data_IF_270193626284
#
_entry.id   IF_270193626284
#
_cell.length_a   1.000
_cell.length_b   1.000
_cell.length_c   1.000
_cell.angle_alpha   90.00
_cell.angle_beta   90.00
_cell.angle_gamma   90.00
#
_symmetry.space_group_name_H-M   'P 1'
#
loop_
_entity.id
_entity.type
_entity.pdbx_description
1 polymer ?
#
# COMPACT_ATOMS: atom_id res chain seq x y z
N UNK A 1 12.78 -14.47 -11.16
CA UNK A 1 12.20 -12.75 -10.41
C UNK A 1 11.93 -12.10 -11.28
N UNK A 2 12.65 -11.74 -12.45
CA UNK A 2 12.76 -10.50 -13.24
C UNK A 2 11.47 -10.88 -14.20
N UNK A 3 11.43 -12.15 -14.75
CA UNK A 3 10.20 -12.45 -15.53
C UNK A 3 8.70 -12.41 -14.66
N UNK A 4 9.28 -12.96 -13.40
CA UNK A 4 7.19 -12.60 -12.60
C UNK A 4 7.29 -11.38 -12.57
N UNK A 5 8.61 -10.72 -11.92
CA UNK A 5 7.94 -8.92 -11.91
C UNK A 5 7.26 -8.29 -13.50
N UNK A 6 7.98 -8.63 -14.13
CA UNK A 6 7.60 -8.02 -15.83
C UNK A 6 6.19 -8.25 -15.94
N UNK A 7 5.45 -9.71 -15.63
CA UNK A 7 4.16 -10.41 -15.53
C UNK A 7 3.04 -9.65 -14.91
N UNK A 8 3.88 -9.60 -13.57
CA UNK A 8 2.57 -8.64 -12.86
C UNK A 8 2.55 -7.71 -13.01
N UNK A 9 3.47 -7.11 -13.61
CA UNK A 9 3.32 -5.87 -14.00
C UNK A 9 2.44 -4.85 -15.30
N UNK A 10 2.62 -5.91 -16.10
CA UNK A 10 1.91 -5.84 -17.41
C UNK A 10 0.63 -6.10 -17.06
N UNK A 11 -0.18 -7.01 -16.90
CA UNK A 11 -1.46 -7.72 -17.10
C UNK A 11 -2.40 -6.87 -16.66
N UNK A 12 -3.28 -6.67 -17.52
CA UNK A 12 -4.51 -5.36 -17.07
C UNK A 12 -5.67 -6.19 -16.39
N UNK A 13 -6.23 -5.50 -15.60
CA UNK A 13 -6.91 -5.69 -14.41
C UNK A 13 -8.55 -5.42 -15.98
N UNK A 14 -9.64 -6.72 -15.90
CA UNK A 14 -10.71 -6.30 -16.21
C UNK A 14 -11.71 -5.73 -15.20
N UNK A 15 -12.36 -4.37 -15.93
CA UNK A 15 -13.38 -3.21 -15.43
C UNK A 15 -14.85 -4.39 -14.94
N UNK A 16 -14.78 -5.76 -15.23
CA UNK A 16 -15.92 -6.97 -14.74
C UNK A 16 -15.19 -7.50 -13.66
N UNK A 17 -14.00 -7.53 -12.90
CA UNK A 17 -13.61 -8.13 -12.15
C UNK A 17 -13.25 -7.67 -10.80
N UNK A 18 -12.67 -6.07 -11.54
CA UNK A 18 -12.87 -4.71 -10.67
C UNK A 18 -14.04 -4.39 -9.71
N UNK A 19 -15.33 -4.31 -10.29
CA UNK A 19 -16.39 -4.39 -10.05
C UNK A 19 -17.40 -5.16 -9.41
N UNK A 20 -17.15 -6.68 -10.05
CA UNK A 20 -18.22 -7.63 -9.40
C UNK A 20 -17.79 -8.91 -9.03
N UNK A 21 -16.18 -8.88 -9.13
CA UNK A 21 -15.74 -10.25 -8.87
C UNK A 21 -15.27 -10.30 -7.41
N UNK A 22 -14.47 -8.69 -7.22
CA UNK A 22 -13.84 -8.40 -5.97
C UNK A 22 -14.43 -8.56 -4.95
N UNK A 23 -14.14 -8.69 -3.80
CA UNK A 23 -14.85 -8.23 -2.36
C UNK A 23 -15.43 -7.16 -2.41
N UNK A 24 -16.35 -6.89 -1.40
CA UNK A 24 -17.21 -5.57 -1.05
C UNK A 24 -16.42 -4.68 0.02
N UNK A 25 -14.78 -5.14 0.22
CA UNK A 25 -14.50 -4.03 0.88
C UNK A 25 -12.97 -3.98 -0.08
N UNK A 26 -12.35 -2.58 0.20
CA UNK A 26 -10.74 -2.97 -0.41
C UNK A 26 -9.74 -3.52 0.34
N UNK A 27 -9.14 -3.81 -0.19
CA UNK A 27 -7.75 -4.73 0.07
C UNK A 27 -6.64 -3.84 0.59
N UNK A 28 -5.61 -4.00 1.62
CA UNK A 28 -4.81 -2.67 1.45
C UNK A 28 -3.57 -4.04 1.80
N UNK A 29 -2.40 -3.94 0.74
CA UNK A 29 -1.35 -4.79 1.76
C UNK A 29 -0.46 -3.86 2.32
N UNK A 30 0.04 -4.48 3.47
CA UNK A 30 0.94 -3.63 4.82
C UNK A 30 2.05 -3.99 4.28
N UNK A 31 3.32 -2.78 4.07
CA UNK A 31 4.33 -3.26 3.61
C UNK A 31 5.24 -2.76 5.07
N UNK A 32 6.20 -3.49 4.87
CA UNK A 32 7.40 -3.00 5.76
C UNK A 32 8.78 -3.80 6.10
N UNK A 33 10.24 -3.49 6.56
CA UNK A 33 11.21 -4.29 6.55
C UNK A 33 10.78 -5.33 7.79
N UNK A 34 10.38 -6.80 7.60
CA UNK A 34 10.39 -7.86 7.82
C UNK A 34 11.44 -8.44 9.21
N UNK A 35 12.52 -8.56 8.34
CA UNK A 35 13.63 -8.57 9.30
C UNK A 35 13.93 -8.25 10.81
N UNK A 36 14.36 -9.59 11.79
CA UNK A 36 14.54 -9.12 13.42
C UNK A 36 13.39 -8.95 13.34
N UNK A 37 12.08 -8.92 13.26
CA UNK A 37 11.06 -8.89 13.56
C UNK A 37 10.55 -7.69 13.99
N UNK A 38 11.23 -6.59 12.90
CA UNK A 38 10.77 -5.09 13.63
C UNK A 38 9.77 -4.70 12.26
N UNK A 39 8.88 -3.67 13.17
CA UNK A 39 7.27 -3.39 12.60
C UNK A 39 6.36 -4.22 12.86
N UNK A 40 6.15 -5.72 13.39
CA UNK A 40 5.53 -6.45 13.61
C UNK A 40 4.00 -5.59 14.23
N UNK A 41 4.20 -4.76 15.20
CA UNK A 41 3.50 -4.23 15.85
C UNK A 41 2.43 -2.82 15.23
N UNK A 42 4.00 -2.60 14.78
CA UNK A 42 2.79 -1.27 13.86
C UNK A 42 2.33 -1.81 12.16
N UNK A 43 2.84 -3.17 11.88
CA UNK A 43 1.69 -3.68 10.84
C UNK A 43 0.33 -4.12 11.21
N UNK A 44 -0.05 -4.81 12.42
CA UNK A 44 -1.13 -5.17 13.10
C UNK A 44 -2.11 -4.16 13.40
N UNK A 45 -1.56 -2.79 14.30
CA UNK A 45 -2.27 -2.23 14.66
C UNK A 45 -2.29 -1.02 13.75
N UNK A 46 -1.30 -1.10 11.95
CA UNK A 46 -1.91 -0.37 11.07
C UNK A 46 -3.15 -0.87 10.27
N UNK A 47 -3.26 -2.10 10.45
CA UNK A 47 -4.46 -3.67 10.01
C UNK A 47 -5.70 -3.28 10.67
N UNK A 48 -5.36 -3.23 12.15
CA UNK A 48 -6.66 -2.70 12.78
C UNK A 48 -7.47 -1.36 12.40
N UNK A 49 -6.29 -0.14 12.89
CA UNK A 49 -6.82 0.96 11.95
C UNK A 49 -7.59 1.31 10.81
N UNK A 50 -7.09 0.42 9.59
CA UNK A 50 -7.73 0.11 8.31
C UNK A 50 -8.97 -0.45 8.59
N UNK A 51 -8.66 -1.76 8.99
CA UNK A 51 -10.50 -2.39 9.10
C UNK A 51 -11.13 -1.77 9.87
N UNK A 52 -11.12 -0.94 10.91
CA UNK A 52 -11.60 0.06 11.97
C UNK A 52 -12.52 1.08 10.69
N UNK A 53 -11.99 1.27 9.70
CA UNK A 53 -12.69 2.23 8.92
C UNK A 53 -14.05 1.49 8.27
N UNK A 54 -14.18 0.11 8.58
CA UNK A 54 -15.01 0.03 7.68
C UNK A 54 -15.38 -0.51 6.42
N UNK A 55 -14.39 0.21 5.98
CA UNK A 55 -14.60 0.35 3.86
C UNK A 55 -13.61 -0.78 3.61
N UNK A 56 -12.11 -1.21 4.08
CA UNK A 56 -11.27 -1.89 3.73
C UNK A 56 -10.74 -2.92 5.18
N UNK A 57 -9.95 -4.39 4.10
CA UNK A 57 -9.09 -5.37 4.54
C UNK A 57 -7.76 -5.00 4.91
N UNK A 58 -7.20 -4.82 5.85
CA UNK A 58 -5.42 -4.90 5.66
C UNK A 58 -5.18 -6.93 5.59
N UNK A 59 -3.95 -6.68 4.75
CA UNK A 59 -3.13 -8.05 4.38
C UNK A 59 -1.84 -7.59 4.76
N UNK A 60 -1.18 -8.51 6.22
CA UNK A 60 0.08 -8.18 6.03
C UNK A 60 0.43 -9.86 6.53
N UNK A 61 1.29 -9.89 6.79
CA UNK A 61 2.81 -11.56 6.54
C UNK A 61 2.27 -12.28 8.01
N UNK A 62 2.45 -11.77 9.06
CA UNK A 62 2.12 -12.22 10.63
C UNK A 62 0.67 -12.72 10.59
N UNK A 63 -0.19 -12.45 9.93
CA UNK A 63 -1.76 -12.99 10.42
C UNK A 63 -2.30 -13.50 8.99
N UNK A 64 -1.79 -13.17 7.83
CA UNK A 64 -2.61 -13.45 6.74
C UNK A 64 -1.66 -14.63 5.52
N UNK A 65 0.00 -14.54 5.67
CA UNK A 65 0.40 -15.75 5.20
C UNK A 65 0.11 -16.99 5.13
N UNK A 66 0.24 -17.67 4.29
CA UNK A 66 -0.36 -19.22 4.81
C UNK A 66 0.72 -19.70 4.24
N UNK A 67 1.32 -21.19 4.83
CA UNK A 67 2.03 -22.22 4.63
C UNK A 67 1.59 -22.60 2.85
N UNK A 68 2.33 -22.42 1.79
CA UNK A 68 1.96 -22.89 0.43
C UNK A 68 3.42 -23.04 0.10
N UNK A 69 3.38 -23.46 -1.23
CA UNK A 69 4.29 -24.05 -2.42
C UNK A 69 5.42 -22.70 -2.65
N UNK A 70 4.66 -21.62 -2.98
CA UNK A 70 5.42 -19.92 -3.13
C UNK A 70 6.16 -19.55 -1.67
N UNK A 71 7.32 -19.06 -2.58
CA UNK A 71 8.47 -18.41 -1.48
C UNK A 71 7.38 -16.84 -0.85
N UNK A 72 7.93 -16.40 0.15
CA UNK A 72 7.54 -15.32 0.77
C UNK A 72 7.59 -14.16 -0.31
N UNK A 73 8.69 -14.30 -0.96
CA UNK A 73 9.01 -12.96 -2.01
C UNK A 73 8.07 -12.85 -3.02
N UNK A 74 7.53 -14.30 -3.92
CA UNK A 74 6.25 -14.35 -4.67
C UNK A 74 4.99 -14.00 -3.96
N UNK A 75 4.82 -14.65 -2.51
CA UNK A 75 3.21 -14.03 -2.30
C UNK A 75 3.42 -12.66 -1.53
N UNK A 76 4.52 -11.78 -1.40
CA UNK A 76 4.43 -10.22 -1.20
C UNK A 76 4.02 -9.93 -2.40
N UNK A 77 4.78 -9.60 -3.25
CA UNK A 77 4.66 -9.09 -4.78
C UNK A 77 3.29 -9.52 -4.95
N UNK A 78 2.98 -10.67 -5.11
CA UNK A 78 1.59 -11.04 -5.81
C UNK A 78 0.22 -10.19 -5.34
N UNK A 79 0.78 -9.87 -3.52
CA UNK A 79 -0.80 -9.02 -2.59
C UNK A 79 -0.63 -7.22 -3.57
N UNK A 80 1.40 -7.14 -3.33
CA UNK A 80 1.65 -5.84 -3.78
C UNK A 80 1.12 -5.38 -5.07
N UNK A 81 0.90 -6.19 -6.09
CA UNK A 81 0.36 -5.78 -7.08
C UNK A 81 -1.15 -5.93 -7.41
N UNK A 82 -1.71 -6.52 -6.54
CA UNK A 82 -3.24 -7.01 -6.57
C UNK A 82 -3.97 -5.89 -5.75
N UNK A 83 -3.22 -5.56 -4.60
CA UNK A 83 -3.63 -5.11 -3.94
C UNK A 83 -4.85 -3.42 -4.03
N UNK A 84 -5.63 -3.21 -3.28
CA UNK A 84 -6.28 -1.61 -4.04
C UNK A 84 -5.47 -0.49 -3.16
N UNK A 85 -4.97 -0.92 -2.22
CA UNK A 85 -3.54 0.09 -1.91
C UNK A 85 -2.28 -0.71 -1.13
N UNK A 86 -1.61 0.34 -1.39
CA UNK A 86 -0.37 -0.08 -0.60
C UNK A 86 0.14 0.48 0.43
N UNK A 87 0.03 0.21 1.70
CA UNK A 87 0.63 1.02 3.06
C UNK A 87 2.24 0.54 3.03
N UNK A 88 2.88 1.49 3.01
CA UNK A 88 4.17 1.19 3.47
C UNK A 88 5.33 1.90 4.25
N UNK A 89 5.73 1.12 5.31
CA UNK A 89 6.29 1.92 6.87
C UNK A 89 7.88 1.82 6.03
N UNK A 90 8.22 3.14 6.66
CA UNK A 90 9.91 3.10 6.20
C UNK A 90 10.29 3.55 7.81
N UNK A 91 11.02 2.81 8.09
CA UNK A 91 11.80 3.00 9.35
C UNK A 91 14.15 3.32 8.48
N UNK A 92 14.97 2.60 9.69
CA UNK A 92 15.55 3.11 8.96
C UNK A 92 16.38 2.13 7.68
N UNK A 93 15.71 1.20 7.26
CA UNK A 93 16.27 0.57 6.09
C UNK A 93 14.95 0.28 4.65
N UNK A 94 15.58 1.01 3.36
CA UNK A 94 14.38 0.14 2.34
C UNK A 94 15.71 -0.83 1.77
N UNK A 95 14.66 -2.03 2.37
CA UNK A 95 15.06 -3.73 2.25
C UNK A 95 14.97 -3.96 0.69
N UNK A 96 15.66 -4.59 -0.23
CA UNK A 96 15.06 -5.15 -1.31
C UNK A 96 13.79 -5.49 -1.68
N UNK A 97 13.56 -6.14 -0.98
CA UNK A 97 11.81 -6.32 -1.51
C UNK A 97 11.23 -5.77 -0.88
N UNK A 98 10.72 -4.51 0.07
CA UNK A 98 10.38 -3.95 0.27
C UNK A 98 10.40 -2.88 -0.50
N UNK A 99 10.67 -2.64 -1.44
CA UNK A 99 11.36 -1.89 -2.53
C UNK A 99 11.25 -2.05 -3.72
N UNK A 100 10.79 -3.38 -3.89
CA UNK A 100 10.24 -4.40 -5.21
C UNK A 100 8.52 -4.25 -5.22
N UNK A 101 8.00 -4.62 -3.64
CA UNK A 101 6.71 -4.33 -3.31
C UNK A 101 5.99 -3.32 -3.82
N UNK A 102 6.76 -2.00 -3.71
CA UNK A 102 6.68 -0.60 -3.90
C UNK A 102 6.62 -0.60 -5.48
N UNK A 103 7.50 -0.75 -6.07
CA UNK A 103 7.93 -0.56 -7.60
C UNK A 103 7.28 -1.79 -8.30
N UNK A 104 6.33 -2.52 -7.71
CA UNK A 104 5.00 -3.63 -8.46
C UNK A 104 4.15 -3.03 -8.55
N UNK A 105 3.73 -2.07 -6.82
CA UNK A 105 2.52 -1.76 -6.59
C UNK A 105 2.22 -0.15 -7.57
N UNK A 106 3.73 0.33 -7.82
CA UNK A 106 3.37 1.49 -8.73
C UNK A 106 3.38 1.48 -9.88
N UNK A 107 4.23 0.43 -10.51
CA UNK A 107 3.62 -0.26 -12.02
C UNK A 107 2.00 -0.60 -12.21
N UNK A 108 1.67 -1.05 -11.39
CA UNK A 108 0.25 -1.43 -11.18
C UNK A 108 -0.62 -0.01 -10.88
N UNK A 109 -0.35 1.09 -10.98
CA UNK A 109 -0.95 1.98 -10.53
C UNK A 109 -1.85 1.80 -9.24
N UNK A 110 -1.36 1.27 -8.13
CA UNK A 110 -1.44 1.07 -6.72
C UNK A 110 -1.58 2.04 -5.82
N UNK A 111 -2.23 2.72 -5.43
CA UNK A 111 -2.30 3.71 -4.42
C UNK A 111 -1.41 3.95 -3.50
N UNK A 112 -0.28 4.06 -3.13
CA UNK A 112 0.81 4.42 -2.62
C UNK A 112 0.81 5.26 -1.03
N UNK A 113 0.35 4.62 0.04
CA UNK A 113 0.71 5.45 1.43
C UNK A 113 1.77 4.99 2.09
N UNK A 114 2.64 6.32 2.80
CA UNK A 114 3.85 6.12 3.40
C UNK A 114 4.04 7.08 4.25
N UNK A 115 4.53 6.23 5.45
CA UNK A 115 4.44 6.63 6.29
C UNK A 115 6.26 6.26 7.03
N UNK A 116 6.82 7.35 7.15
CA UNK A 116 8.00 7.15 7.78
C UNK A 116 8.21 7.40 9.66
N UNK A 117 8.90 6.82 9.94
CA UNK A 117 9.42 6.36 11.41
C UNK A 117 10.37 7.24 11.90
N UNK A 118 10.09 8.63 12.51
CA UNK A 118 10.86 9.12 13.85
C UNK A 118 11.66 8.80 14.27
N UNK A 119 11.15 7.78 15.17
CA UNK A 119 12.01 7.23 15.98
C UNK A 119 13.63 6.17 15.55
N UNK A 120 13.99 6.01 14.56
CA UNK A 120 14.76 5.43 13.69
C UNK A 120 15.87 6.74 13.14
N UNK A 121 17.23 6.01 12.74
CA UNK A 121 17.96 6.83 12.17
C UNK A 121 17.69 6.29 10.91
N UNK A 122 17.39 6.68 9.68
CA UNK A 122 17.07 6.44 8.54
C UNK A 122 18.68 6.61 7.53
N UNK A 123 18.93 5.35 6.98
CA UNK A 123 19.86 5.57 6.20
C UNK A 123 19.53 6.10 4.73
N UNK A 124 20.52 7.07 3.80
CA UNK A 124 20.70 7.93 2.93
C UNK A 124 19.67 7.32 1.95
N UNK A 125 19.62 5.87 1.61
CA UNK A 125 18.79 5.65 0.70
C UNK A 125 16.99 5.72 1.01
N UNK A 126 17.28 5.88 2.33
CA UNK A 126 15.82 6.04 2.53
C UNK A 126 15.51 7.49 2.48
N UNK A 127 16.31 8.04 3.14
CA UNK A 127 15.91 9.82 2.66
C UNK A 127 15.99 10.03 1.86
N UNK A 128 16.69 9.46 0.31
CA UNK A 128 16.62 9.65 -0.89
C UNK A 128 15.79 9.33 -1.32
N UNK A 129 14.96 8.00 -0.99
CA UNK A 129 13.87 7.54 -1.49
C UNK A 129 12.76 8.67 -1.35
N UNK A 130 12.31 8.71 -0.10
CA UNK A 130 11.04 9.50 0.55
C UNK A 130 11.35 11.13 -0.27
N UNK A 131 11.88 11.44 -0.40
CA UNK A 131 12.87 12.65 -1.33
C UNK A 131 12.15 12.95 -2.69
N UNK A 132 12.37 11.72 -2.72
CA UNK A 132 12.08 11.70 -4.21
C UNK A 132 10.73 11.43 -4.45
N UNK A 133 9.89 10.84 -3.69
CA UNK A 133 8.44 10.29 -3.37
C UNK A 133 7.62 11.40 -3.19
N UNK A 134 8.17 12.69 -2.63
CA UNK A 134 7.28 13.64 -1.91
C UNK A 134 7.59 14.56 -3.40
N UNK A 135 7.69 14.25 -4.25
CA UNK A 135 7.87 15.14 -5.20
C UNK A 135 6.52 14.72 -6.09
N UNK A 136 6.07 13.58 -5.54
CA UNK A 136 4.55 13.02 -6.08
C UNK A 136 3.26 12.32 -5.14
N UNK A 137 3.71 12.33 -4.19
CA UNK A 137 2.92 11.99 -3.35
C UNK A 137 3.26 12.55 -2.12
N UNK A 138 2.39 12.80 -1.20
CA UNK A 138 2.36 12.88 0.03
C UNK A 138 2.76 12.53 1.47
N UNK A 139 4.08 12.11 1.92
CA UNK A 139 4.28 11.32 3.30
C UNK A 139 4.09 12.06 4.55
N UNK A 140 3.88 11.20 5.44
CA UNK A 140 3.84 11.62 6.94
C UNK A 140 4.68 10.58 7.67
N UNK A 141 5.04 11.40 8.67
CA UNK A 141 6.28 11.25 9.65
C UNK A 141 5.19 10.70 10.54
N UNK A 142 5.52 9.45 11.26
CA UNK A 142 5.05 9.17 13.04
C UNK A 142 5.86 9.37 14.17
N UNK A 143 5.62 8.74 15.35
CA UNK A 143 6.99 9.11 16.55
C UNK A 143 6.28 7.78 17.62
N UNK A 144 4.93 7.50 17.18
CA UNK A 144 3.93 5.79 18.18
C UNK A 144 3.34 5.02 17.01
N UNK A 145 3.18 4.32 17.04
CA UNK A 145 1.82 3.76 16.96
C UNK A 145 0.76 3.96 16.85
N UNK A 146 0.03 4.91 17.82
CA UNK A 146 -0.91 5.55 17.81
C UNK A 146 -0.99 6.28 17.10
N UNK A 147 0.32 7.76 16.77
CA UNK A 147 -0.32 8.54 15.56
C UNK A 147 0.05 7.91 14.08
N UNK A 148 0.93 6.81 13.92
CA UNK A 148 0.46 6.13 12.58
C UNK A 148 -1.18 5.37 12.18
N UNK A 149 -1.64 4.84 13.30
CA UNK A 149 -2.95 4.41 13.32
C UNK A 149 -3.48 5.72 12.93
N UNK A 150 -3.47 6.80 13.33
CA UNK A 150 -4.37 8.14 12.96
C UNK A 150 -3.99 8.34 11.68
N UNK A 151 -2.96 8.68 11.35
CA UNK A 151 -2.56 8.96 10.05
C UNK A 151 -2.76 8.20 8.89
N UNK A 152 -2.92 6.88 9.00
CA UNK A 152 -3.77 5.81 8.09
C UNK A 152 -5.51 6.38 7.93
N UNK A 153 -5.67 6.32 9.29
CA UNK A 153 -7.10 6.66 8.94
C UNK A 153 -7.51 7.43 8.38
N UNK A 154 -6.51 8.78 8.52
CA UNK A 154 -6.90 10.31 7.66
C UNK A 154 -6.39 10.16 6.48
N UNK A 155 -5.52 9.38 5.89
CA UNK A 155 -5.17 9.18 4.29
C UNK A 155 -6.22 8.31 4.18
N UNK A 156 -6.77 7.09 4.65
CA UNK A 156 -8.00 6.37 3.33
C UNK A 156 -8.65 7.22 3.93
N UNK A 157 -9.43 8.10 4.39
CA UNK A 157 -10.57 8.60 4.12
C UNK A 157 -10.74 9.89 3.53
N UNK A 158 -9.15 10.44 3.20
CA UNK A 158 -8.86 11.61 2.63
C UNK A 158 -8.70 10.68 1.37
N UNK A 159 -8.34 9.98 0.75
CA UNK A 159 -8.18 9.25 -0.29
C UNK A 159 -9.64 8.87 -0.93
N UNK A 160 -10.66 8.21 -0.05
CA UNK A 160 -11.56 7.46 -0.14
C UNK A 160 -12.53 8.90 -1.20
N UNK A 161 -12.94 10.23 -0.62
CA UNK A 161 -13.23 10.98 -0.80
C UNK A 161 -13.08 12.52 -1.83
N UNK A 162 -11.29 12.03 -2.34
CA UNK A 162 -10.81 12.05 -3.09
C UNK A 162 -11.44 11.58 -4.58
N UNK A 163 -11.27 10.34 -4.48
CA UNK A 163 -11.70 9.12 -5.23
C UNK A 163 -13.12 9.48 -5.80
N UNK A 164 -14.08 9.78 -5.15
CA UNK A 164 -15.47 9.84 -5.17
C UNK A 164 -15.42 11.21 -5.82
N UNK A 165 -14.90 12.24 -5.77
CA UNK A 165 -15.03 13.47 -5.76
C UNK A 165 -14.39 13.32 -7.79
N UNK A 166 -13.80 12.68 -8.22
CA UNK A 166 -12.62 12.83 -9.23
C UNK A 166 -14.31 11.99 -10.10
N UNK A 167 -14.67 10.53 -9.47
CA UNK A 167 -15.32 10.14 -10.14
C UNK A 167 -16.76 10.67 -10.54
N UNK A 168 -17.23 11.73 -9.29
CA UNK A 168 -18.37 12.38 -9.78
C UNK A 168 -18.05 13.41 -10.83
N UNK A 169 -17.64 13.98 -10.62
CA UNK A 169 -16.47 14.93 -11.59
C UNK A 169 -16.32 14.36 -13.56
N UNK A 170 -15.83 13.30 -13.46
CA UNK A 170 -15.73 12.41 -14.95
C UNK A 170 -16.77 11.87 -15.33
N UNK A 171 -17.96 11.95 -14.62
CA UNK A 171 -18.71 11.49 -15.09
C UNK A 171 -19.98 12.70 -15.37
N UNK A 172 -19.83 14.07 -15.02
CA UNK A 172 -20.36 14.69 -15.10
C UNK A 172 -19.64 15.32 -16.47
N UNK A 173 -18.43 15.47 -16.31
CA UNK A 173 -17.92 15.75 -17.91
C UNK A 173 -18.25 15.12 -19.04
N UNK A 174 -18.38 14.01 -18.89
CA UNK A 174 -18.92 12.89 -19.78
C UNK A 174 -20.30 13.29 -20.30
N UNK A 175 -20.92 13.70 -19.05
CA UNK A 175 -22.64 14.16 -19.82
C UNK A 175 -22.87 15.12 -20.49
N UNK A 176 -21.98 16.24 -20.08
CA UNK A 176 -21.89 17.76 -20.75
C UNK A 176 -21.60 17.52 -22.36
N UNK A 177 -20.65 16.44 -22.46
CA UNK A 177 -19.83 16.19 -24.04
C UNK A 177 -20.91 15.23 -25.04
N UNK A 178 -21.95 14.94 -24.49
CA UNK A 178 -22.79 13.95 -25.35
C UNK A 178 -24.15 15.54 -25.58
#
# INVERSE_FOLDING_TARGET
MAKLFSQLASEPRSLTEELFVRPAHLTLFVSSKMAGGVYVVERERCAYAVEGTGIARAWYWERDANAGPYCSEIVCLGHAATADGLILILGDELTPITRQEYEVARARDVPTFIFTDERTTQQDAVRAFVSAERAHSVTKNFRNVSELQTHVVDALKYFAVQSWRRTAYATWHERQSR
#
